data_IF_061144151145
#
_entry.id   IF_061144151145
#
_cell.length_a   1.000
_cell.length_b   1.000
_cell.length_c   1.000
_cell.angle_alpha   90.00
_cell.angle_beta   90.00
_cell.angle_gamma   90.00
#
_symmetry.space_group_name_H-M   'P 1'
#
loop_
_entity.id
_entity.type
_entity.pdbx_description
1 polymer ?
#
# COMPACT_ATOMS: atom_id res chain seq x y z
N UNK A 1 -30.89 17.30 -7.78
CA UNK A 1 -30.96 15.96 -7.39
C UNK A 1 -29.20 16.04 -7.07
N UNK A 2 -29.44 17.10 -5.83
CA UNK A 2 -27.70 16.84 -5.16
C UNK A 2 -27.54 17.34 -3.52
N UNK A 3 -26.59 16.22 -3.22
CA UNK A 3 -25.93 16.83 -1.56
C UNK A 3 -27.46 16.01 -0.69
N UNK A 4 -26.96 14.74 -0.33
CA UNK A 4 -26.48 13.68 0.75
C UNK A 4 -25.60 13.40 1.40
N UNK A 5 -24.23 13.81 1.53
CA UNK A 5 -22.87 13.65 2.29
C UNK A 5 -22.91 14.37 3.31
N UNK A 6 -23.43 14.18 4.08
CA UNK A 6 -22.66 14.13 5.71
C UNK A 6 -23.62 13.86 6.70
N UNK A 7 -23.60 12.22 6.81
CA UNK A 7 -23.74 11.43 8.23
C UNK A 7 -22.25 11.52 8.71
N UNK A 8 -22.46 12.01 10.13
CA UNK A 8 -21.38 11.54 11.04
C UNK A 8 -20.82 10.06 11.20
N UNK A 9 -19.70 9.83 10.82
CA UNK A 9 -19.06 8.02 11.04
C UNK A 9 -19.12 8.08 12.53
N UNK A 10 -20.26 7.09 13.07
CA UNK A 10 -19.78 6.59 13.96
C UNK A 10 -18.37 6.57 14.78
N UNK A 11 -18.19 7.53 15.94
CA UNK A 11 -16.77 7.50 16.38
C UNK A 11 -16.53 6.16 17.08
N UNK A 12 -15.38 5.00 16.84
CA UNK A 12 -15.13 4.17 17.22
C UNK A 12 -13.95 4.23 18.08
N UNK A 13 -13.91 5.52 17.93
CA UNK A 13 -12.36 5.99 18.92
C UNK A 13 -13.27 6.83 19.94
N UNK A 14 -13.79 6.38 20.47
CA UNK A 14 -14.20 7.62 21.57
C UNK A 14 -13.07 7.42 22.90
N UNK A 15 -12.28 8.48 22.82
CA UNK A 15 -11.08 8.68 23.44
C UNK A 15 -11.65 9.14 25.28
N UNK A 16 -13.38 9.55 25.29
CA UNK A 16 -13.97 9.98 26.45
C UNK A 16 -14.31 8.93 27.04
N UNK A 17 -14.03 7.87 26.85
CA UNK A 17 -14.30 6.34 27.57
C UNK A 17 -13.66 6.20 28.39
N UNK A 18 -12.60 6.55 28.66
CA UNK A 18 -10.86 7.03 29.66
C UNK A 18 -11.53 8.11 31.01
N UNK A 19 -12.36 8.71 30.81
CA UNK A 19 -13.07 9.64 31.52
C UNK A 19 -13.81 8.47 32.36
N UNK A 20 -13.99 7.94 34.23
CA UNK A 20 -13.52 8.43 34.90
C UNK A 20 -12.66 7.32 36.09
N UNK A 21 -11.54 7.12 36.53
CA UNK A 21 -11.43 6.82 37.59
C UNK A 21 -12.54 7.77 38.56
N UNK A 22 -13.42 6.68 39.53
CA UNK A 22 -14.63 7.10 40.18
C UNK A 22 -13.98 7.74 41.14
N UNK A 23 -13.46 9.30 40.91
CA UNK A 23 -12.58 9.91 41.95
C UNK A 23 -13.52 10.11 43.62
N UNK A 24 -14.96 9.93 43.35
CA UNK A 24 -16.20 9.52 44.36
C UNK A 24 -15.47 8.38 45.73
N UNK A 25 -15.19 7.23 44.88
CA UNK A 25 -14.72 6.06 44.99
C UNK A 25 -13.43 6.11 45.88
N UNK A 26 -12.22 6.79 45.19
CA UNK A 26 -11.40 7.35 46.35
C UNK A 26 -11.51 8.38 47.26
N UNK A 27 -12.46 9.44 47.51
CA UNK A 27 -12.72 10.23 48.23
C UNK A 27 -12.92 9.82 49.46
N UNK A 28 -14.32 8.69 49.13
CA UNK A 28 -15.09 7.88 49.99
C UNK A 28 -14.65 7.40 50.94
N UNK A 29 -12.77 6.69 50.49
CA UNK A 29 -12.30 5.91 51.68
C UNK A 29 -11.50 6.81 52.47
N UNK A 30 -11.44 7.89 52.43
CA UNK A 30 -10.42 8.76 53.10
C UNK A 30 -11.64 9.74 54.07
N UNK A 31 -12.86 10.11 53.81
CA UNK A 31 -13.77 10.69 54.57
C UNK A 31 -14.66 9.65 55.51
N UNK A 32 -14.45 8.51 55.21
CA UNK A 32 -15.11 7.93 56.47
C UNK A 32 -14.57 7.58 57.94
N UNK A 33 -13.39 7.95 57.98
CA UNK A 33 -12.62 8.17 59.36
C UNK A 33 -12.97 9.73 60.07
N UNK A 34 -13.85 10.16 60.01
CA UNK A 34 -13.59 11.87 60.36
C UNK A 34 -14.81 12.04 61.50
N UNK A 35 -16.12 11.24 61.40
CA UNK A 35 -17.62 11.61 61.81
C UNK A 35 -17.85 10.77 62.76
N UNK A 36 -17.13 9.44 63.10
CA UNK A 36 -18.16 8.48 64.65
C UNK A 36 -16.93 8.41 65.51
N UNK A 37 -16.65 9.78 66.25
CA UNK A 37 -16.02 9.68 67.65
C UNK A 37 -17.19 9.53 68.84
N UNK A 38 -17.71 8.10 68.82
CA UNK A 38 -18.63 7.50 69.59
C UNK A 38 -18.00 5.89 70.21
N UNK A 39 -17.12 5.75 71.52
CA UNK A 39 -17.05 4.08 72.01
C UNK A 39 -16.51 3.24 71.31
N UNK A 40 -15.50 3.48 70.73
CA UNK A 40 -14.87 2.08 70.11
C UNK A 40 -13.95 1.73 71.30
N UNK A 41 -13.84 0.67 71.69
CA UNK A 41 -13.49 0.14 73.14
C UNK A 41 -11.47 0.40 72.32
N UNK A 42 -10.66 0.52 73.55
CA UNK A 42 -8.96 0.36 73.12
C UNK A 42 -8.69 -0.24 73.59
N UNK A 43 -9.29 -1.91 73.36
CA UNK A 43 -9.19 -3.19 73.48
C UNK A 43 -8.09 -4.24 72.25
N UNK A 44 -6.59 -3.56 71.68
CA UNK A 44 -6.35 -4.32 70.97
C UNK A 44 -6.35 -6.23 70.81
N UNK A 45 -7.43 -6.52 71.41
CA UNK A 45 -7.30 -8.15 71.24
C UNK A 45 -8.83 -8.74 70.82
N UNK A 46 -9.98 -7.56 70.81
CA UNK A 46 -11.21 -7.86 70.23
C UNK A 46 -11.13 -8.25 68.78
N UNK A 47 -11.26 -9.24 68.16
CA UNK A 47 -11.75 -10.29 67.05
C UNK A 47 -12.69 -9.93 66.71
N UNK A 48 -13.07 -9.18 66.03
CA UNK A 48 -14.44 -9.05 65.22
C UNK A 48 -14.78 -8.25 63.85
N UNK A 49 -15.32 -9.06 63.17
CA UNK A 49 -15.79 -8.44 62.31
C UNK A 49 -14.89 -8.24 60.45
N UNK A 50 -14.02 -9.00 60.22
CA UNK A 50 -13.22 -9.15 59.03
C UNK A 50 -14.00 -10.01 57.90
N UNK A 51 -15.38 -10.44 57.92
CA UNK A 51 -16.14 -11.46 56.76
C UNK A 51 -17.08 -10.17 56.06
N UNK A 52 -17.21 -9.20 56.38
CA UNK A 52 -18.49 -8.45 55.38
C UNK A 52 -17.52 -7.27 54.97
N UNK A 53 -16.50 -7.10 55.18
CA UNK A 53 -15.84 -6.28 53.99
C UNK A 53 -15.21 -6.95 52.80
N UNK A 54 -14.63 -8.39 53.16
CA UNK A 54 -14.38 -9.66 52.37
C UNK A 54 -15.18 -10.22 51.16
N UNK A 55 -16.43 -9.90 51.78
CA UNK A 55 -17.36 -10.14 50.47
C UNK A 55 -18.16 -8.81 49.15
N UNK A 56 -17.35 -7.69 50.22
CA UNK A 56 -17.77 -6.68 48.73
C UNK A 56 -16.61 -6.76 48.07
N UNK A 57 -15.27 -6.85 48.66
CA UNK A 57 -14.15 -7.14 47.81
C UNK A 57 -13.91 -8.47 46.91
N UNK A 58 -14.58 -9.11 47.45
CA UNK A 58 -14.74 -10.13 46.41
C UNK A 58 -15.86 -10.20 44.92
N UNK A 59 -16.72 -9.92 45.41
CA UNK A 59 -18.06 -9.58 44.10
C UNK A 59 -17.29 -8.52 43.65
N UNK A 60 -16.38 -7.46 43.86
CA UNK A 60 -15.83 -6.35 42.58
C UNK A 60 -14.69 -6.89 41.97
N UNK A 61 -14.04 -7.99 42.71
CA UNK A 61 -13.22 -8.72 42.06
C UNK A 61 -13.44 -9.64 40.90
N UNK A 62 -14.77 -10.67 41.03
CA UNK A 62 -15.43 -11.12 40.45
C UNK A 62 -16.11 -10.42 38.89
N UNK A 63 -16.88 -8.62 39.27
CA UNK A 63 -17.20 -8.18 38.51
C UNK A 63 -16.23 -7.61 37.26
N UNK A 64 -15.03 -7.55 37.94
CA UNK A 64 -13.68 -7.04 37.24
C UNK A 64 -13.24 -8.39 36.57
N UNK A 65 -12.98 -9.48 36.61
CA UNK A 65 -12.67 -10.63 36.08
C UNK A 65 -13.68 -11.06 35.29
N UNK A 66 -15.20 -10.68 35.38
CA UNK A 66 -16.36 -10.48 34.07
C UNK A 66 -15.98 -9.67 32.73
N UNK A 67 -16.12 -8.47 33.62
CA UNK A 67 -15.16 -7.74 32.12
C UNK A 67 -14.03 -7.36 31.83
N UNK A 68 -13.45 -8.39 32.01
CA UNK A 68 -11.98 -8.61 31.37
C UNK A 68 -12.30 -9.50 30.34
N UNK A 69 -12.86 -11.23 30.97
CA UNK A 69 -13.29 -12.17 30.02
C UNK A 69 -13.94 -11.38 29.06
N UNK A 70 -15.24 -10.60 28.89
CA UNK A 70 -15.85 -9.91 27.93
C UNK A 70 -14.99 -9.32 26.95
N UNK A 71 -14.03 -7.91 27.54
CA UNK A 71 -12.92 -7.43 26.74
C UNK A 71 -11.94 -8.59 25.53
N UNK A 72 -11.44 -9.39 26.60
CA UNK A 72 -10.52 -10.59 26.21
C UNK A 72 -11.57 -11.29 25.00
N UNK A 73 -12.87 -11.69 25.67
CA UNK A 73 -13.44 -12.00 24.07
C UNK A 73 -13.49 -11.45 22.66
N UNK A 74 -14.39 -10.22 23.01
CA UNK A 74 -14.29 -9.27 22.31
C UNK A 74 -13.18 -9.05 20.98
N UNK A 75 -11.80 -8.80 22.23
CA UNK A 75 -10.50 -8.30 21.09
C UNK A 75 -10.43 -9.84 20.70
N UNK A 76 -10.38 -11.01 20.68
CA UNK A 76 -10.53 -11.87 19.71
C UNK A 76 -11.08 -12.13 18.60
N UNK A 77 -12.38 -12.00 18.69
CA UNK A 77 -13.33 -12.05 18.02
C UNK A 77 -13.20 -10.85 16.96
N UNK A 78 -12.49 -10.02 17.20
CA UNK A 78 -12.23 -8.71 16.20
C UNK A 78 -11.30 -9.37 15.29
N UNK A 79 -9.64 -9.42 16.11
CA UNK A 79 -8.98 -10.01 15.84
C UNK A 79 -9.33 -11.44 14.31
N UNK A 80 -10.02 -12.36 14.54
CA UNK A 80 -10.26 -12.93 13.69
C UNK A 80 -10.55 -12.39 12.61
N UNK A 81 -11.60 -11.36 12.64
CA UNK A 81 -12.59 -10.95 12.05
C UNK A 81 -11.99 -10.12 10.91
N UNK A 82 -10.85 -9.49 11.60
CA UNK A 82 -10.22 -8.91 11.01
C UNK A 82 -9.19 -9.55 9.65
N UNK A 83 -8.57 -10.77 9.95
CA UNK A 83 -8.02 -11.97 9.55
C UNK A 83 -8.82 -12.23 8.04
N UNK A 84 -10.25 -12.59 8.45
CA UNK A 84 -10.98 -12.75 7.67
C UNK A 84 -10.95 -11.76 6.56
N UNK A 85 -10.95 -10.20 6.26
CA UNK A 85 -10.92 -9.50 5.50
C UNK A 85 -9.53 -9.30 5.19
N UNK A 86 -8.62 -9.26 5.26
CA UNK A 86 -7.47 -9.30 4.66
C UNK A 86 -7.19 -10.75 3.84
N UNK A 87 -7.72 -12.07 4.00
CA UNK A 87 -7.77 -12.93 3.07
C UNK A 87 -9.02 -12.56 2.00
N UNK A 88 -10.40 -11.88 2.38
CA UNK A 88 -10.86 -11.51 0.95
C UNK A 88 -10.24 -10.57 0.15
N UNK A 89 -9.22 -9.47 1.26
CA UNK A 89 -8.75 -8.31 0.11
C UNK A 89 -7.55 -9.05 -0.71
N UNK A 90 -6.97 -9.94 0.02
CA UNK A 90 -5.81 -10.62 -0.69
C UNK A 90 -6.40 -11.43 -2.11
N UNK A 91 -7.52 -12.17 -2.02
CA UNK A 91 -7.75 -12.90 -3.15
C UNK A 91 -8.28 -11.77 -4.28
N UNK A 92 -9.08 -11.06 -3.49
CA UNK A 92 -9.82 -9.69 -4.69
C UNK A 92 -8.36 -9.10 -5.17
N UNK A 93 -7.51 -8.46 -4.62
CA UNK A 93 -6.13 -8.79 -4.71
C UNK A 93 -5.39 -9.33 -6.34
N UNK A 94 -5.60 -10.56 -5.86
CA UNK A 94 -4.54 -11.67 -6.59
C UNK A 94 -5.44 -11.19 -8.02
N UNK A 95 -7.38 -11.94 -7.80
CA UNK A 95 -7.72 -11.54 -9.03
C UNK A 95 -7.85 -10.42 -9.70
N UNK A 96 -7.37 -8.79 -9.39
CA UNK A 96 -7.01 -7.78 -9.60
C UNK A 96 -5.66 -8.02 -10.81
N UNK A 97 -4.76 -8.34 -9.92
CA UNK A 97 -3.79 -8.66 -10.53
C UNK A 97 -3.63 -9.54 -11.92
N UNK A 98 -4.33 -10.41 -12.11
CA UNK A 98 -4.74 -11.11 -13.33
C UNK A 98 -5.08 -10.23 -14.16
N UNK A 99 -6.07 -9.57 -14.24
CA UNK A 99 -7.27 -9.07 -14.93
C UNK A 99 -5.79 -8.08 -15.46
N UNK A 100 -5.54 -7.12 -14.31
CA UNK A 100 -4.44 -6.14 -15.09
C UNK A 100 -3.28 -6.79 -15.70
N UNK A 101 -2.77 -7.54 -15.86
CA UNK A 101 -1.84 -8.89 -16.73
C UNK A 101 -2.77 -9.16 -18.16
N UNK A 102 -4.01 -9.22 -17.80
CA UNK A 102 -5.14 -9.78 -19.33
C UNK A 102 -5.13 -8.41 -20.32
N UNK A 103 -5.67 -7.59 -19.24
CA UNK A 103 -5.37 -6.13 -19.90
C UNK A 103 -4.24 -5.41 -20.27
N UNK A 104 -3.35 -5.53 -19.79
CA UNK A 104 -2.34 -5.40 -20.41
C UNK A 104 -1.86 -5.78 -22.01
N UNK A 105 -1.66 -7.09 -22.02
CA UNK A 105 -1.76 -7.57 -23.06
C UNK A 105 -2.80 -7.41 -24.31
N UNK A 106 -3.94 -6.90 -23.78
CA UNK A 106 -4.52 -6.18 -24.97
C UNK A 106 -4.33 -4.84 -25.78
N UNK A 107 -3.40 -4.38 -24.20
CA UNK A 107 -3.14 -3.11 -24.64
C UNK A 107 -1.81 -3.52 -25.68
N UNK A 108 -1.17 -4.23 -25.63
CA UNK A 108 0.23 -4.43 -25.81
C UNK A 108 -0.09 -4.66 -27.70
N UNK A 109 -1.15 -6.09 -28.03
CA UNK A 109 -1.72 -5.82 -29.15
C UNK A 109 -2.37 -5.35 -30.05
N UNK A 110 -3.08 -4.06 -29.15
CA UNK A 110 -3.48 -3.20 -29.91
C UNK A 110 -2.52 -2.26 -30.29
N UNK A 111 -1.49 -1.70 -29.62
CA UNK A 111 -0.54 -0.93 -29.79
C UNK A 111 0.51 -1.61 -31.30
N UNK A 112 0.54 -2.92 -31.35
CA UNK A 112 1.02 -3.63 -32.79
C UNK A 112 0.24 -3.34 -33.84
N UNK A 113 -0.84 -3.38 -33.58
CA UNK A 113 -1.87 -3.24 -34.53
C UNK A 113 -1.94 -1.73 -34.99
N UNK A 114 -1.65 -0.98 -34.38
CA UNK A 114 -1.63 0.55 -35.25
C UNK A 114 -0.39 0.77 -35.40
N UNK A 115 0.53 0.08 -35.40
CA UNK A 115 1.86 0.07 -35.81
C UNK A 115 1.78 -0.36 -37.21
N UNK A 116 0.97 -1.25 -37.33
CA UNK A 116 0.79 -2.31 -38.70
C UNK A 116 0.25 -1.42 -39.26
N UNK A 117 -1.17 -1.25 -38.46
CA UNK A 117 -2.12 -0.24 -39.81
C UNK A 117 -1.27 1.54 -40.34
N UNK A 118 -0.10 1.97 -39.04
CA UNK A 118 -0.07 3.20 -39.74
C UNK A 118 2.08 2.33 -40.93
N UNK A 119 2.39 1.89 -40.71
CA UNK A 119 3.27 1.05 -41.97
C UNK A 119 2.23 0.76 -43.18
N UNK A 120 1.21 -0.04 -43.11
CA UNK A 120 0.25 -0.39 -44.56
C UNK A 120 0.27 1.19 -44.63
N UNK A 121 -0.41 1.90 -44.09
CA UNK A 121 -0.77 3.43 -44.62
C UNK A 121 0.26 3.83 -45.43
N UNK A 122 1.58 3.81 -44.98
CA UNK A 122 2.71 4.53 -45.60
C UNK A 122 3.23 3.75 -46.68
N UNK A 123 2.89 2.63 -47.16
CA UNK A 123 2.99 1.29 -47.64
C UNK A 123 1.58 2.11 -49.03
N UNK A 124 0.63 2.14 -48.68
CA UNK A 124 -0.34 2.37 -49.38
C UNK A 124 -0.28 3.88 -50.11
N UNK A 125 0.47 4.68 -49.17
CA UNK A 125 0.26 6.03 -49.68
C UNK A 125 1.68 5.91 -50.79
N UNK A 126 2.77 5.55 -50.83
CA UNK A 126 3.38 4.52 -51.84
C UNK A 126 2.60 4.23 -53.32
N UNK A 127 1.88 3.73 -53.36
CA UNK A 127 1.04 2.62 -54.21
C UNK A 127 0.26 3.92 -54.77
N UNK A 128 -0.58 4.41 -53.92
CA UNK A 128 -1.52 5.69 -54.06
C UNK A 128 -0.77 7.05 -55.35
N UNK A 129 0.95 7.42 -55.09
CA UNK A 129 1.74 8.00 -55.46
C UNK A 129 2.39 7.35 -56.94
N UNK A 130 2.67 6.05 -56.59
CA UNK A 130 2.77 5.51 -58.05
C UNK A 130 1.61 5.20 -59.07
N UNK A 131 0.09 5.15 -58.61
CA UNK A 131 -1.24 5.46 -59.39
C UNK A 131 -1.17 6.28 -60.05
N UNK A 132 -0.90 7.83 -59.40
CA UNK A 132 -1.26 9.30 -60.11
C UNK A 132 0.12 9.35 -60.42
N UNK A 133 1.57 8.46 -60.98
CA UNK A 133 2.51 8.55 -61.49
C UNK A 133 2.12 7.57 -62.74
N UNK A 134 1.03 6.72 -62.89
CA UNK A 134 1.03 6.46 -63.84
C UNK A 134 0.06 6.84 -64.76
N UNK A 135 -1.11 7.26 -64.22
CA UNK A 135 -1.98 8.18 -64.69
C UNK A 135 -1.82 9.42 -65.18
N UNK A 136 -1.01 10.25 -64.29
CA UNK A 136 -0.06 11.25 -65.06
C UNK A 136 1.00 10.77 -66.19
N UNK A 137 2.22 10.33 -66.07
CA UNK A 137 2.56 10.01 -67.22
C UNK A 137 1.63 9.37 -68.95
N UNK A 138 1.31 8.58 -68.48
CA UNK A 138 0.18 8.72 -70.10
C UNK A 138 -0.66 9.29 -70.20
N UNK A 139 -0.90 10.41 -69.30
CA UNK A 139 -1.47 11.70 -69.74
C UNK A 139 -0.17 12.74 -70.66
N UNK A 140 0.69 12.65 -70.21
CA UNK A 140 1.79 13.71 -70.54
C UNK A 140 2.42 13.16 -71.59
N UNK A 141 2.39 11.95 -72.03
CA UNK A 141 3.36 10.84 -72.82
C UNK A 141 2.13 11.11 -73.98
N UNK A 142 0.67 10.81 -74.05
CA UNK A 142 -0.07 10.79 -74.76
C UNK A 142 -0.11 12.34 -75.33
N UNK A 143 -0.35 13.36 -74.33
CA UNK A 143 -0.24 14.57 -74.38
C UNK A 143 1.27 15.16 -74.72
N UNK A 144 1.50 14.72 -76.03
CA UNK A 144 3.35 15.04 -76.73
C UNK A 144 3.69 16.64 -76.66
N UNK A 145 4.21 16.82 -75.69
CA UNK A 145 4.92 17.61 -75.58
C UNK A 145 6.34 17.68 -74.36
N UNK A 146 7.41 17.24 -75.42
CA UNK A 146 8.58 16.92 -74.59
C UNK A 146 10.20 18.59 -74.64
N UNK A 147 10.06 18.61 -72.95
CA UNK A 147 11.21 20.19 -73.07
C UNK A 147 11.79 19.19 -71.85
N UNK A 148 13.32 19.13 -71.71
CA UNK A 148 14.16 18.61 -71.04
C UNK A 148 15.16 19.43 -70.60
N UNK A 149 16.04 19.90 -69.59
CA UNK A 149 16.87 19.95 -69.63
C UNK A 149 17.62 19.38 -67.84
N UNK A 150 19.08 18.31 -68.21
CA UNK A 150 19.81 18.35 -67.39
C UNK A 150 20.28 19.27 -66.56
N UNK A 151 20.68 18.63 -65.72
CA UNK A 151 22.00 19.23 -64.75
C UNK A 151 22.37 18.08 -63.69
N UNK A 152 23.38 17.19 -63.44
CA UNK A 152 25.00 18.04 -62.94
C UNK A 152 24.66 17.99 -61.81
N UNK A 153 25.63 17.52 -60.81
CA UNK A 153 26.52 17.95 -59.69
C UNK A 153 27.26 16.09 -58.72
N UNK A 154 27.96 16.39 -58.71
CA UNK A 154 28.58 15.25 -57.96
C UNK A 154 28.62 15.53 -56.68
N UNK A 155 29.86 15.58 -55.50
CA UNK A 155 30.21 13.62 -55.13
C UNK A 155 30.66 13.97 -53.43
N UNK A 156 30.86 13.04 -52.59
CA UNK A 156 31.91 12.84 -51.70
C UNK A 156 32.22 13.33 -50.35
N UNK A 157 31.79 12.43 -48.82
CA UNK A 157 32.78 11.70 -48.63
C UNK A 157 32.73 12.56 -47.37
N UNK A 158 33.67 12.39 -45.86
CA UNK A 158 34.06 11.05 -45.84
C UNK A 158 33.87 11.53 -44.23
N UNK A 159 34.67 10.36 -42.87
CA UNK A 159 35.21 9.96 -41.84
C UNK A 159 35.08 10.97 -40.40
N UNK A 160 34.90 10.57 -39.38
CA UNK A 160 35.32 9.62 -38.70
C UNK A 160 36.60 10.03 -37.64
N UNK A 161 36.08 9.98 -36.44
CA UNK A 161 37.30 9.60 -35.26
C UNK A 161 36.91 9.51 -34.12
N UNK A 162 36.99 8.52 -33.30
CA UNK A 162 38.13 7.98 -32.32
C UNK A 162 38.41 9.17 -31.06
N UNK A 163 38.35 8.75 -30.22
CA UNK A 163 38.89 7.95 -28.96
C UNK A 163 38.32 8.18 -27.59
N UNK A 164 38.09 7.00 -26.35
CA UNK A 164 39.12 6.77 -25.51
C UNK A 164 39.54 7.87 -24.49
N UNK A 165 39.95 7.43 -23.56
CA UNK A 165 39.47 6.79 -22.41
C UNK A 165 40.36 7.57 -20.82
N UNK A 166 40.12 6.31 -19.38
CA UNK A 166 40.71 6.80 -18.51
C UNK A 166 39.96 7.47 -17.69
N UNK A 167 40.13 7.60 -16.07
CA UNK A 167 40.20 6.29 -15.44
C UNK A 167 40.00 7.13 -13.45
N UNK A 168 39.49 6.70 -12.76
CA UNK A 168 39.85 6.64 -11.57
C UNK A 168 40.28 7.62 -10.69
N UNK A 169 39.63 7.85 -9.37
CA UNK A 169 40.37 7.71 -8.31
C UNK A 169 39.38 7.89 -6.96
N UNK A 170 39.84 6.98 -5.61
CA UNK A 170 39.18 6.70 -4.40
C UNK A 170 39.49 7.46 -3.26
N UNK A 171 38.83 8.08 -2.24
CA UNK A 171 39.06 8.11 -0.97
C UNK A 171 37.50 8.23 -0.68
N UNK A 172 37.46 7.95 0.51
CA UNK A 172 38.00 7.22 1.93
C UNK A 172 37.57 7.79 3.06
N UNK A 173 36.80 6.77 4.06
CA UNK A 173 35.62 7.48 4.86
C UNK A 173 35.03 6.15 5.31
N UNK A 174 35.02 5.60 6.40
CA UNK A 174 34.23 4.08 6.96
C UNK A 174 33.68 4.37 8.13
N UNK A 175 32.20 4.27 8.05
CA UNK A 175 31.48 4.55 8.86
C UNK A 175 30.96 2.90 9.29
N UNK A 176 31.10 2.56 10.01
CA UNK A 176 30.69 1.09 10.90
C UNK A 176 28.79 1.44 10.54
N UNK A 177 28.09 0.11 9.91
CA UNK A 177 26.88 0.28 10.07
C UNK A 177 26.90 -0.40 11.21
N UNK A 178 25.62 0.69 12.28
CA UNK A 178 25.04 0.00 13.57
C UNK A 178 23.87 -1.29 12.77
N UNK A 179 24.27 -2.29 12.95
CA UNK A 179 22.55 -2.93 13.08
C UNK A 179 21.48 -2.57 14.16
N UNK A 180 20.11 -2.75 13.59
CA UNK A 180 19.00 -2.35 14.11
C UNK A 180 19.08 -3.41 14.79
N UNK A 181 19.36 -2.89 16.49
CA UNK A 181 18.88 -3.62 17.48
C UNK A 181 17.22 -3.90 17.55
N UNK A 182 16.76 -4.76 18.07
CA UNK A 182 15.47 -5.37 18.43
C UNK A 182 14.82 -4.30 19.46
N UNK A 183 13.33 -4.34 19.21
CA UNK A 183 12.88 -3.19 20.62
C UNK A 183 13.40 -3.52 21.98
N UNK A 184 13.19 -5.20 22.27
CA UNK A 184 13.20 -6.05 23.17
C UNK A 184 14.88 -5.47 23.69
N UNK A 185 16.24 -5.57 22.78
CA UNK A 185 17.41 -5.08 23.50
C UNK A 185 17.63 -3.84 23.72
N UNK A 186 16.62 -2.68 23.25
CA UNK A 186 16.33 -1.62 24.07
C UNK A 186 16.39 -1.02 25.53
N UNK A 187 15.45 -1.96 25.97
CA UNK A 187 14.93 -2.29 27.71
C UNK A 187 16.00 -2.47 27.97
N UNK A 188 16.41 -3.56 27.87
CA UNK A 188 17.43 -4.30 28.82
C UNK A 188 18.97 -3.74 29.50
N UNK A 189 19.24 -2.80 28.19
CA UNK A 189 20.24 -1.88 28.40
C UNK A 189 20.23 -0.44 29.36
N UNK A 190 18.64 -0.01 29.43
CA UNK A 190 19.07 0.73 30.09
C UNK A 190 19.27 1.22 31.59
N UNK A 191 20.39 2.33 32.01
CA UNK A 191 20.55 2.56 33.03
C UNK A 191 20.01 2.18 34.66
N UNK A 192 18.81 2.63 34.58
CA UNK A 192 17.25 2.33 35.55
C UNK A 192 17.07 0.71 35.43
N UNK A 193 17.16 -0.01 34.34
CA UNK A 193 17.40 -1.50 34.54
C UNK A 193 18.61 -2.14 35.31
N UNK A 194 19.66 -1.56 35.16
CA UNK A 194 20.52 -2.52 35.92
C UNK A 194 20.91 -1.91 36.91
N UNK A 195 20.19 -0.92 37.83
CA UNK A 195 20.33 -0.16 38.83
C UNK A 195 19.31 -1.63 39.89
N UNK A 196 18.33 -2.14 39.23
CA UNK A 196 17.32 -2.90 39.68
C UNK A 196 17.31 -4.04 39.80
N UNK A 197 19.12 -4.51 40.24
CA UNK A 197 19.35 -5.93 39.84
C UNK A 197 19.42 -6.38 41.35
N UNK A 198 18.26 -6.75 41.73
CA UNK A 198 18.28 -7.55 43.06
C UNK A 198 17.80 -8.62 42.70
N UNK A 199 18.30 -10.05 43.74
CA UNK A 199 17.95 -11.24 43.12
C UNK A 199 16.40 -11.86 43.05
N UNK A 200 15.63 -10.52 43.93
CA UNK A 200 13.99 -10.76 43.95
C UNK A 200 13.61 -9.99 43.23
N UNK A 201 14.10 -9.46 41.72
CA UNK A 201 13.46 -8.37 40.53
C UNK A 201 13.95 -9.60 39.25
N UNK A 202 14.64 -10.71 39.59
CA UNK A 202 14.92 -11.90 38.39
C UNK A 202 13.49 -12.71 38.62
N UNK A 203 13.34 -13.03 39.93
CA UNK A 203 12.00 -14.05 40.35
C UNK A 203 10.26 -13.36 40.08
N UNK A 204 10.88 -12.08 40.20
CA UNK A 204 9.38 -11.77 39.80
C UNK A 204 9.59 -11.11 38.11
N UNK A 205 10.73 -10.77 37.52
CA UNK A 205 10.57 -10.89 35.76
C UNK A 205 9.75 -12.55 35.47
N UNK A 206 10.58 -13.91 36.22
CA UNK A 206 10.42 -14.58 35.37
C UNK A 206 8.86 -14.97 35.97
N UNK A 207 8.61 -14.43 37.23
CA UNK A 207 7.30 -14.73 37.10
C UNK A 207 5.80 -14.16 36.55
N UNK A 208 6.42 -12.97 36.07
CA UNK A 208 5.78 -12.24 35.29
C UNK A 208 5.68 -12.84 33.93
N UNK A 209 6.89 -13.71 33.24
CA UNK A 209 6.98 -14.08 32.11
C UNK A 209 6.11 -15.42 32.32
N UNK A 210 6.07 -16.10 33.15
CA UNK A 210 5.22 -17.42 33.11
C UNK A 210 3.55 -16.77 33.21
N UNK A 211 3.38 -15.90 33.76
CA UNK A 211 2.05 -15.39 34.12
C UNK A 211 1.78 -14.95 32.34
N UNK A 212 2.30 -14.19 31.64
CA UNK A 212 2.01 -14.11 30.11
C UNK A 212 1.75 -15.47 29.20
N UNK A 213 3.34 -17.14 29.46
CA UNK A 213 3.16 -17.88 29.21
C UNK A 213 1.72 -18.53 29.34
N UNK A 214 1.33 -18.05 30.85
CA UNK A 214 0.08 -19.14 31.55
C UNK A 214 -1.48 -18.44 30.43
N UNK A 215 -1.55 -17.74 29.92
CA UNK A 215 -2.98 -16.68 29.56
C UNK A 215 -2.79 -17.25 27.87
N UNK A 216 -3.74 -18.28 27.73
CA UNK A 216 -4.00 -18.73 26.26
C UNK A 216 -4.57 -17.20 25.49
N UNK A 217 -5.88 -17.01 25.80
CA UNK A 217 -5.95 -15.44 25.56
C UNK A 217 -4.65 -14.95 24.70
N UNK A 218 -3.83 -14.06 25.00
CA UNK A 218 -2.94 -14.03 25.01
C UNK A 218 -1.64 -14.08 24.08
N UNK A 219 -1.75 -15.49 24.03
CA UNK A 219 -1.21 -16.21 22.87
C UNK A 219 -1.82 -16.71 21.27
N UNK A 220 -2.87 -16.65 21.61
CA UNK A 220 -4.25 -16.17 20.76
C UNK A 220 -4.19 -15.48 20.07
N UNK A 221 -4.40 -14.09 20.70
CA UNK A 221 -4.15 -12.67 20.57
C UNK A 221 -2.74 -12.75 19.51
N UNK A 222 -1.77 -12.75 20.30
CA UNK A 222 -0.55 -12.82 19.73
C UNK A 222 -0.19 -13.44 18.12
N UNK A 223 -0.86 -14.54 18.26
CA UNK A 223 -0.58 -15.26 17.07
C UNK A 223 -1.70 -15.12 15.90
N UNK A 224 -3.04 -14.11 16.70
CA UNK A 224 -3.41 -13.81 14.56
C UNK A 224 -2.95 -11.97 14.74
N UNK A 225 -2.48 -11.36 15.64
CA UNK A 225 -1.69 -10.17 15.11
C UNK A 225 -0.31 -10.65 14.51
N UNK A 226 0.13 -11.31 14.46
CA UNK A 226 1.54 -11.74 13.57
C UNK A 226 0.67 -12.54 12.51
N UNK A 227 -0.15 -13.06 12.14
CA UNK A 227 -1.13 -13.58 10.81
C UNK A 227 -1.32 -12.71 10.14
N UNK A 228 -1.89 -11.29 11.16
CA UNK A 228 -2.21 -9.70 10.53
C UNK A 228 -0.96 -9.17 9.74
N UNK A 229 0.09 -9.36 10.17
CA UNK A 229 1.26 -8.27 9.87
C UNK A 229 1.74 -9.66 8.51
N UNK A 230 1.53 -10.57 8.50
CA UNK A 230 2.13 -11.11 7.10
C UNK A 230 1.26 -11.26 6.28
N UNK A 231 -0.30 -10.93 6.05
CA UNK A 231 -0.90 -10.72 5.56
C UNK A 231 -1.03 -9.20 4.60
N UNK A 232 -0.83 -8.71 6.00
CA UNK A 232 -0.65 -7.30 5.47
C UNK A 232 0.40 -6.49 4.71
N UNK A 233 1.51 -7.51 4.94
CA UNK A 233 3.27 -7.45 4.45
C UNK A 233 2.10 -7.90 3.00
N UNK A 234 2.07 -9.44 2.94
CA UNK A 234 1.75 -9.94 1.57
C UNK A 234 1.20 -8.76 0.69
N UNK A 235 -0.60 -7.92 1.14
CA UNK A 235 -1.20 -7.21 0.49
C UNK A 235 -0.76 -6.01 0.30
N UNK A 236 0.16 -5.42 1.07
CA UNK A 236 1.67 -3.94 0.74
C UNK A 236 2.04 -4.38 -0.70
N UNK A 237 2.75 -6.18 -0.80
CA UNK A 237 3.19 -6.45 -2.02
C UNK A 237 2.33 -6.18 -3.22
N UNK A 238 1.27 -6.80 -3.10
CA UNK A 238 0.34 -6.81 -4.19
C UNK A 238 0.25 -5.33 -4.67
N UNK A 239 -0.35 -4.70 -3.50
CA UNK A 239 -0.42 -3.34 -3.91
C UNK A 239 0.36 -2.26 -4.61
N UNK A 240 1.66 -2.98 -4.37
CA UNK A 240 2.71 -2.19 -4.75
C UNK A 240 3.02 -2.51 -6.58
N UNK A 241 2.82 -3.78 -6.61
CA UNK A 241 2.81 -4.39 -8.22
C UNK A 241 1.75 -4.06 -8.43
N UNK A 242 0.38 -3.57 -8.32
CA UNK A 242 -0.36 -3.46 -8.77
C UNK A 242 -1.11 -2.20 -9.11
N UNK A 243 0.23 -1.31 -8.77
CA UNK A 243 0.62 0.13 -8.27
C UNK A 243 1.28 0.34 -9.81
N UNK A 244 2.21 -0.43 -9.68
CA UNK A 244 3.69 0.21 -10.55
C UNK A 244 2.84 -0.64 -11.78
N UNK A 245 1.92 -1.82 -12.15
CA UNK A 245 1.55 -1.63 -13.66
C UNK A 245 0.56 -1.06 -13.71
N UNK A 246 -0.43 -0.45 -13.04
CA UNK A 246 -1.38 0.30 -13.83
C UNK A 246 -0.89 1.62 -14.34
N UNK A 247 1.06 2.68 -13.16
CA UNK A 247 1.61 3.37 -14.18
C UNK A 247 2.39 2.83 -15.31
N UNK A 248 2.18 1.58 -15.68
CA UNK A 248 3.30 1.30 -16.34
C UNK A 248 2.25 0.91 -18.01
N UNK A 249 1.03 1.06 -17.66
CA UNK A 249 -0.35 0.83 -18.60
C UNK A 249 -0.71 2.14 -19.11
N UNK A 250 -0.57 3.12 -17.81
CA UNK A 250 -1.10 4.51 -18.20
C UNK A 250 0.52 4.93 -19.28
N UNK A 251 1.44 5.10 -19.09
CA UNK A 251 2.40 4.87 -20.25
C UNK A 251 2.13 4.38 -21.59
N UNK A 252 1.90 2.87 -21.60
CA UNK A 252 1.22 2.66 -22.88
C UNK A 252 0.25 3.42 -23.45
N UNK A 253 -1.06 3.26 -22.37
CA UNK A 253 -2.12 4.39 -23.11
C UNK A 253 -1.91 5.38 -24.18
N UNK A 254 -0.76 6.65 -23.20
CA UNK A 254 -0.45 7.59 -23.64
C UNK A 254 0.29 7.12 -24.89
N UNK A 255 1.26 6.47 -25.25
CA UNK A 255 1.80 6.13 -26.26
C UNK A 255 0.52 5.74 -27.60
N UNK A 256 0.00 4.75 -27.28
CA UNK A 256 -0.90 4.28 -28.05
C UNK A 256 -1.74 5.47 -28.81
N UNK A 257 -2.43 6.24 -27.73
CA UNK A 257 -2.79 7.78 -27.97
C UNK A 257 -2.26 8.48 -29.18
N UNK A 258 -1.26 8.60 -29.21
CA UNK A 258 0.03 9.32 -30.15
C UNK A 258 -0.55 8.63 -31.45
N UNK A 259 -0.14 7.20 -31.11
CA UNK A 259 -0.65 6.21 -32.29
C UNK A 259 -1.06 6.22 -33.25
N UNK A 260 -2.68 6.11 -32.74
CA UNK A 260 -4.11 6.21 -33.04
C UNK A 260 -3.93 8.03 -33.30
N UNK A 261 -3.85 8.78 -33.04
CA UNK A 261 -3.79 10.23 -33.64
C UNK A 261 -2.89 10.43 -35.13
N UNK A 262 -1.98 9.83 -35.30
CA UNK A 262 -1.11 9.64 -36.50
C UNK A 262 -1.51 8.64 -37.40
N UNK A 263 -2.33 7.62 -36.85
CA UNK A 263 -3.09 6.52 -37.59
C UNK A 263 -4.13 7.32 -38.41
N UNK A 264 -4.86 8.06 -37.52
CA UNK A 264 -6.10 8.53 -38.04
C UNK A 264 -5.69 9.82 -38.93
N UNK A 265 -5.13 10.82 -39.01
CA UNK A 265 -4.17 11.38 -39.74
C UNK A 265 -3.93 11.24 -40.73
N UNK A 266 -3.21 9.97 -41.21
CA UNK A 266 -2.64 9.38 -42.25
C UNK A 266 -3.94 9.25 -43.29
N UNK A 267 -4.64 7.79 -42.55
CA UNK A 267 -5.89 7.61 -43.04
C UNK A 267 -6.53 8.41 -43.46
N UNK A 268 -7.22 9.42 -43.20
CA UNK A 268 -7.79 10.63 -43.46
C UNK A 268 -7.32 11.18 -44.78
N UNK A 269 -5.94 11.75 -44.78
CA UNK A 269 -5.28 11.95 -45.67
C UNK A 269 -5.57 10.99 -46.85
N UNK A 270 -5.19 10.04 -46.39
CA UNK A 270 -5.08 8.75 -47.58
C UNK A 270 -6.48 8.81 -48.36
N UNK A 271 -7.79 8.57 -47.42
CA UNK A 271 -9.18 8.46 -47.86
C UNK A 271 -9.39 9.42 -48.72
N UNK A 272 -9.06 11.01 -48.51
CA UNK A 272 -8.83 12.39 -49.52
C UNK A 272 -8.27 11.68 -50.32
N UNK A 273 -7.09 11.39 -50.70
CA UNK A 273 -6.73 11.20 -51.85
C UNK A 273 -7.16 9.94 -53.18
N UNK A 274 -7.65 9.07 -52.12
CA UNK A 274 -8.37 7.90 -53.07
C UNK A 274 -9.54 8.29 -53.69
N UNK A 275 -10.46 9.37 -53.30
CA UNK A 275 -11.79 9.89 -53.33
C UNK A 275 -11.44 10.94 -54.52
N UNK A 276 -10.17 11.82 -54.42
CA UNK A 276 -9.54 12.24 -55.79
C UNK A 276 -9.33 11.70 -57.17
N UNK A 277 -8.92 10.63 -56.86
CA UNK A 277 -8.42 9.68 -57.96
C UNK A 277 -9.67 9.14 -58.34
N UNK A 278 -10.60 8.75 -57.35
CA UNK A 278 -11.99 7.90 -57.72
C UNK A 278 -12.76 9.10 -58.72
N UNK A 279 -12.92 10.38 -58.61
CA UNK A 279 -13.65 11.76 -58.82
C UNK A 279 -13.18 11.44 -60.18
N UNK A 280 -12.10 11.33 -61.10
CA UNK A 280 -11.48 11.73 -61.93
C UNK A 280 -11.67 10.69 -63.01
#
# INVERSE_FOLDING_TARGET
MANNYLEPVNNHFDIDKFADVDDDLFLRNTRASANNRAQRSTNPFEDDDEESTSSSIAAQRQAYAEKRREIEQRTLESTQKSLGLLYEAEDAGKATAVELARQREQLEKTSNQLDEINSTLRFSQRHLNGLKSVFGGLKNYLSGNRDVPTAAASPTGSQMSQEANYNANATGGGAIPKQPMSPTERYDNHPVSRMRDDASSYNQRQAQAQQRAANPFQHQLESNLDEMCDNLSRLKFLATDLGTEIESQNGLLDNMNYKIESVDINLTKQNKEINKLMKK
#
